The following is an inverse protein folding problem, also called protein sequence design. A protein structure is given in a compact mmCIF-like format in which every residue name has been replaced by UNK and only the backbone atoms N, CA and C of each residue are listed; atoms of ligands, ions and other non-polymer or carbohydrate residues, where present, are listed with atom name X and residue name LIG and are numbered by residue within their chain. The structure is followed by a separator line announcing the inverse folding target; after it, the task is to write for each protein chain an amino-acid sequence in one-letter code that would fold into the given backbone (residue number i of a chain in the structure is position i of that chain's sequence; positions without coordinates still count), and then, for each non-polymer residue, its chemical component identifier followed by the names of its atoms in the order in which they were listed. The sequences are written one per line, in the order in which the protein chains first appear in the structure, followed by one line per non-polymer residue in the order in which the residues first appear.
data_IF_254760141905
#
_entry.id   IF_254760141905
#
_cell.length_a   1.000
_cell.length_b   1.000
_cell.length_c   1.000
_cell.angle_alpha   90.00
_cell.angle_beta   90.00
_cell.angle_gamma   90.00
#
_symmetry.space_group_name_H-M   'P 1'
#
loop_
_entity.id
_entity.type
_entity.pdbx_description
1 polymer ?
#
# COMPACT_ATOMS: atom_id res chain seq x y z
N UNK A 1 6.15 -11.95 -26.10
CA UNK A 1 4.84 -11.32 -25.42
C UNK A 1 4.10 -12.27 -25.28
N UNK A 2 3.87 -13.12 -25.88
CA UNK A 2 3.04 -14.57 -25.32
C UNK A 2 3.33 -14.88 -24.02
N UNK A 3 5.05 -15.27 -23.48
CA UNK A 3 5.40 -15.78 -22.77
C UNK A 3 5.07 -15.33 -21.79
N UNK A 4 5.37 -14.07 -21.86
CA UNK A 4 5.32 -12.59 -20.72
C UNK A 4 3.75 -12.51 -19.99
N UNK A 5 2.71 -12.51 -20.72
CA UNK A 5 1.43 -12.96 -20.19
C UNK A 5 0.93 -14.29 -19.94
N UNK A 6 1.93 -15.27 -20.05
CA UNK A 6 1.19 -16.62 -19.65
C UNK A 6 1.69 -16.49 -18.28
N UNK A 7 3.48 -15.97 -17.92
CA UNK A 7 3.77 -15.83 -16.30
C UNK A 7 2.85 -14.40 -15.32
N UNK A 8 2.18 -13.95 -15.83
CA UNK A 8 1.38 -12.74 -15.29
C UNK A 8 0.40 -13.56 -14.82
N UNK A 9 -0.43 -14.56 -15.58
CA UNK A 9 -1.97 -15.22 -15.36
C UNK A 9 -1.91 -16.30 -14.08
N UNK A 10 -1.12 -16.73 -13.60
CA UNK A 10 -1.06 -17.19 -12.63
C UNK A 10 -0.55 -16.14 -11.03
N UNK A 11 -0.22 -14.83 -11.58
CA UNK A 11 -0.17 -14.32 -10.34
C UNK A 11 -1.53 -13.14 -10.47
N UNK A 12 -2.64 -13.24 -11.10
CA UNK A 12 -3.55 -12.36 -11.78
C UNK A 12 -4.75 -13.19 -11.03
N UNK A 13 -4.33 -14.50 -11.23
CA UNK A 13 -5.46 -15.71 -10.90
C UNK A 13 -5.24 -16.08 -9.24
N UNK A 14 -3.94 -16.19 -8.97
CA UNK A 14 -3.79 -15.83 -7.44
C UNK A 14 -4.60 -14.72 -6.68
N UNK A 15 -4.01 -13.83 -6.96
CA UNK A 15 -4.82 -12.52 -6.58
C UNK A 15 -6.47 -12.68 -6.94
N UNK A 16 -7.29 -12.91 -7.56
CA UNK A 16 -8.20 -13.01 -7.92
C UNK A 16 -8.60 -13.69 -7.04
N UNK A 17 -8.15 -15.23 -6.67
CA UNK A 17 -8.82 -16.26 -5.41
C UNK A 17 -8.26 -15.17 -4.26
N UNK A 18 -7.53 -14.86 -3.88
CA UNK A 18 -7.41 -13.87 -3.00
C UNK A 18 -8.16 -13.19 -2.31
N UNK A 19 -8.76 -11.84 -3.27
CA UNK A 19 -9.78 -11.20 -3.19
C UNK A 19 -11.17 -11.36 -3.05
N UNK A 20 -11.54 -12.68 -3.75
CA UNK A 20 -13.03 -13.86 -3.19
C UNK A 20 -12.75 -14.13 -2.18
N UNK A 21 -11.52 -14.70 -1.52
CA UNK A 21 -11.32 -14.97 0.10
C UNK A 21 -11.93 -13.83 1.17
N UNK A 22 -11.49 -12.91 0.89
CA UNK A 22 -11.71 -11.50 1.35
C UNK A 22 -13.20 -11.97 1.70
N UNK A 23 -13.36 -11.10 3.40
CA UNK A 23 -14.80 -10.74 3.84
C UNK A 23 -15.60 -9.28 3.02
N UNK A 24 -16.58 -9.70 2.86
CA UNK A 24 -17.73 -8.34 2.21
C UNK A 24 -18.82 -7.86 3.19
N UNK A 25 -18.89 -6.36 3.04
CA UNK A 25 -19.50 -5.98 3.63
C UNK A 25 -20.76 -6.27 3.13
N UNK A 26 -21.97 -5.31 3.97
CA UNK A 26 -23.50 -5.63 3.60
C UNK A 26 -23.55 -4.70 2.08
N UNK A 27 -22.36 -3.83 1.73
CA UNK A 27 -23.10 -3.49 0.22
C UNK A 27 -21.74 -4.15 -0.97
N UNK A 28 -21.17 -4.91 -0.17
CA UNK A 28 -20.58 -6.10 -1.15
C UNK A 28 -18.76 -5.59 -1.44
N UNK A 29 -18.39 -4.73 -0.63
CA UNK A 29 -17.64 -4.37 -0.46
C UNK A 29 -16.40 -5.03 0.46
N UNK A 30 -15.27 -5.22 -0.11
CA UNK A 30 -14.30 -5.56 0.62
C UNK A 30 -13.71 -5.22 1.99
N UNK A 31 -13.52 -5.85 2.46
CA UNK A 31 -13.14 -5.94 4.22
C UNK A 31 -11.83 -6.63 4.22
N UNK A 32 -10.88 -6.03 4.33
CA UNK A 32 -9.29 -6.51 4.05
C UNK A 32 -8.99 -6.77 5.31
N UNK A 33 -8.28 -8.24 5.49
CA UNK A 33 -7.75 -8.22 6.61
C UNK A 33 -6.80 -7.13 7.21
N UNK A 34 -6.58 -7.48 8.78
CA UNK A 34 -5.18 -6.35 9.46
C UNK A 34 -4.27 -6.66 9.09
N UNK A 35 -4.03 -7.83 8.59
CA UNK A 35 -2.72 -7.90 8.45
C UNK A 35 -2.34 -7.70 6.69
N UNK A 36 -3.12 -7.65 6.04
CA UNK A 36 -2.76 -7.45 4.75
C UNK A 36 -2.60 -5.68 4.09
N UNK A 37 -1.59 -5.61 3.45
CA UNK A 37 -0.78 -4.81 3.21
C UNK A 37 -0.64 -4.14 1.93
N UNK A 38 -0.77 -4.65 0.94
CA UNK A 38 -1.10 -4.92 -0.72
C UNK A 38 -0.52 -5.97 -1.53
N UNK A 39 -1.02 -5.99 -2.45
CA UNK A 39 -0.23 -6.60 -3.21
C UNK A 39 -0.41 -6.19 -4.60
N UNK A 40 1.46 -6.47 -5.26
CA UNK A 40 1.63 -6.47 -6.50
C UNK A 40 2.06 -7.98 -7.64
N UNK A 41 2.14 -7.34 -8.79
CA UNK A 41 2.63 -8.52 -9.55
C UNK A 41 4.20 -8.19 -10.18
N UNK A 42 4.88 -9.22 -9.94
CA UNK A 42 6.26 -8.71 -10.23
C UNK A 42 6.61 -10.81 -11.17
N UNK A 43 6.70 -10.31 -12.52
CA UNK A 43 6.79 -11.60 -13.45
C UNK A 43 5.84 -12.57 -13.31
N UNK A 44 6.36 -13.23 -12.61
CA UNK A 44 5.18 -14.46 -12.60
C UNK A 44 4.45 -14.47 -10.99
N UNK A 45 5.24 -13.75 -10.31
CA UNK A 45 4.67 -13.58 -8.64
C UNK A 45 3.72 -13.02 -8.60
N UNK A 46 2.85 -13.36 -7.78
CA UNK A 46 2.10 -12.20 -6.86
C UNK A 46 2.75 -11.38 -5.37
N UNK A 47 3.10 -10.77 -5.32
CA UNK A 47 4.18 -10.72 -4.36
C UNK A 47 2.77 -9.78 -3.56
N UNK A 48 2.79 -10.09 -2.08
CA UNK A 48 1.41 -10.14 -1.05
C UNK A 48 2.82 -9.65 -0.03
N UNK A 49 2.01 -8.17 0.60
CA UNK A 49 2.73 -7.45 1.63
C UNK A 49 2.09 -7.80 2.99
N UNK A 50 2.37 -7.99 4.07
CA UNK A 50 1.60 -8.66 5.13
C UNK A 50 2.65 -7.73 6.27
N UNK A 51 1.67 -7.40 7.50
CA UNK A 51 2.38 -6.31 8.48
C UNK A 51 3.11 -7.78 9.69
N UNK A 52 2.21 -9.35 9.30
CA UNK A 52 2.99 -10.28 10.11
C UNK A 52 3.17 -11.51 9.01
N UNK A 53 4.60 -12.04 8.96
CA UNK A 53 4.88 -12.92 7.82
C UNK A 53 5.07 -13.97 8.79
N UNK A 54 4.64 -14.41 10.02
CA UNK A 54 4.92 -15.56 10.82
C UNK A 54 4.27 -16.61 9.65
N UNK A 55 4.56 -18.06 10.04
CA UNK A 55 4.12 -18.76 9.42
C UNK A 55 2.85 -19.37 9.30
N UNK A 56 1.96 -18.80 10.02
CA UNK A 56 0.44 -19.26 10.48
C UNK A 56 -0.46 -18.07 9.15
N UNK A 57 0.41 -17.22 9.45
CA UNK A 57 -0.55 -15.58 8.54
C UNK A 57 0.32 -16.63 7.38
N UNK A 58 1.31 -16.86 6.82
CA UNK A 58 1.60 -16.96 5.30
C UNK A 58 0.31 -18.19 4.96
N UNK A 59 0.61 -19.10 5.79
CA UNK A 59 -0.49 -20.50 5.50
C UNK A 59 -1.75 -19.76 4.80
N UNK A 60 -2.47 -19.30 5.68
CA UNK A 60 -3.60 -18.71 6.12
C UNK A 60 -3.84 -18.35 4.23
N UNK A 61 -3.15 -17.29 3.93
CA UNK A 61 -3.13 -16.86 2.74
C UNK A 61 -2.74 -17.92 1.49
N UNK A 62 -1.87 -18.92 1.89
CA UNK A 62 -1.81 -19.62 0.58
C UNK A 62 -3.01 -20.61 0.89
N UNK A 63 -3.42 -21.12 1.83
CA UNK A 63 -4.76 -21.59 1.55
C UNK A 63 -6.02 -21.19 1.14
N UNK A 64 -5.83 -19.63 0.92
CA UNK A 64 -6.86 -18.99 0.32
C UNK A 64 -6.47 -19.06 -1.22
N UNK A 65 -5.44 -19.35 -1.91
CA UNK A 65 -4.83 -19.35 -3.40
C UNK A 65 -4.83 -20.87 -3.66
N UNK A 66 -4.75 -21.49 -3.09
CA UNK A 66 -4.51 -22.93 -3.11
C UNK A 66 -4.08 -23.15 -4.74
N UNK A 67 -4.25 -23.79 -5.66
CA UNK A 67 -3.39 -24.28 -6.59
C UNK A 67 -2.38 -23.09 -7.09
N UNK A 68 -2.36 -22.17 -6.68
CA UNK A 68 -1.62 -20.35 -7.28
C UNK A 68 -0.64 -20.24 -5.89
N UNK A 69 -0.63 -20.89 -4.78
CA UNK A 69 0.06 -20.47 -3.96
C UNK A 69 1.48 -20.47 -4.14
N UNK A 70 1.77 -21.29 -4.82
CA UNK A 70 3.51 -21.52 -5.68
C UNK A 70 3.92 -20.06 -6.46
N UNK A 71 3.05 -19.21 -6.48
CA UNK A 71 3.48 -17.99 -7.00
C UNK A 71 3.63 -17.36 -6.14
N UNK A 72 3.16 -16.93 -4.76
CA UNK A 72 2.96 -16.11 -4.22
C UNK A 72 4.49 -15.51 -3.34
N UNK A 73 4.63 -14.54 -3.54
CA UNK A 73 6.19 -14.20 -2.31
C UNK A 73 5.47 -13.24 -1.05
N UNK A 74 6.02 -13.12 -0.34
CA UNK A 74 5.98 -12.88 0.90
C UNK A 74 6.66 -11.62 1.22
N UNK A 75 6.12 -10.55 1.44
CA UNK A 75 7.06 -9.26 1.98
C UNK A 75 6.43 -8.89 3.07
N UNK A 76 7.38 -8.45 4.47
CA UNK A 76 6.84 -7.47 5.57
C UNK A 76 6.46 -6.06 5.19
N UNK A 77 5.89 -5.98 5.62
CA UNK A 77 4.86 -4.55 5.52
C UNK A 77 5.16 -3.76 7.30
N UNK A 78 5.41 -2.44 6.95
CA UNK A 78 5.24 -1.55 8.01
C UNK A 78 3.92 -1.32 8.31
N UNK A 79 2.90 -0.95 7.51
CA UNK A 79 2.12 -0.66 8.10
C UNK A 79 0.37 -1.48 6.74
N UNK A 80 -0.46 -1.83 7.79
CA UNK A 80 -1.67 -2.71 6.94
C UNK A 80 -2.17 -1.77 5.52
N UNK A 81 -2.83 -2.22 4.87
CA UNK A 81 -3.36 -1.35 3.90
C UNK A 81 -4.86 -0.66 4.44
N UNK A 82 -5.41 -1.17 5.85
CA UNK A 82 -6.52 -0.33 6.57
C UNK A 82 -6.17 0.69 6.88
N UNK A 83 -4.95 0.60 7.44
CA UNK A 83 -4.01 1.40 8.07
C UNK A 83 -3.38 2.92 7.58
N UNK A 84 -2.93 2.48 6.20
CA UNK A 84 -3.05 3.52 5.23
C UNK A 84 -4.20 4.19 4.96
N UNK A 85 -5.10 3.22 4.55
CA UNK A 85 -6.62 3.94 3.94
C UNK A 85 -7.14 4.80 4.53
N UNK A 86 -7.26 4.54 6.38
CA UNK A 86 -7.70 5.12 7.09
C UNK A 86 -7.21 6.41 7.04
N UNK A 87 -6.23 7.29 6.82
CA UNK A 87 -5.16 8.15 7.24
C UNK A 87 -5.50 9.18 5.91
N UNK A 88 -6.29 8.67 5.09
CA UNK A 88 -6.33 9.07 3.58
C UNK A 88 -6.88 10.54 3.86
N UNK A 89 -7.80 10.26 3.95
CA UNK A 89 -9.06 11.73 4.14
C UNK A 89 -8.56 12.21 5.29
N UNK A 90 -8.02 12.07 6.53
CA UNK A 90 -7.63 12.89 7.49
C UNK A 90 -6.17 13.55 6.95
N UNK A 91 -5.47 13.17 6.01
CA UNK A 91 -4.02 13.85 6.01
C UNK A 91 -4.61 15.05 4.57
N UNK A 92 -5.69 14.29 3.84
CA UNK A 92 -6.01 15.51 2.57
C UNK A 92 -6.56 16.52 3.34
N UNK A 93 -7.56 16.54 4.42
CA UNK A 93 -8.07 17.42 5.05
C UNK A 93 -7.09 18.64 5.85
N UNK A 94 -6.17 17.90 5.88
CA UNK A 94 -5.65 18.32 7.06
C UNK A 94 -4.56 19.22 6.11
N UNK A 95 -4.20 18.84 5.14
CA UNK A 95 -3.71 19.51 3.82
C UNK A 95 -4.42 21.16 2.98
N UNK A 96 -5.37 20.49 3.14
CA UNK A 96 -6.68 21.53 2.63
C UNK A 96 -6.86 22.63 3.01
N UNK A 97 -6.70 22.28 4.73
CA UNK A 97 -6.73 23.27 5.91
C UNK A 97 -5.75 24.44 5.51
N UNK A 98 -4.86 23.36 5.78
CA UNK A 98 -3.21 24.56 5.84
C UNK A 98 -2.82 25.15 4.86
N UNK A 99 -3.64 25.53 3.83
CA UNK A 99 -3.67 26.22 2.55
C UNK A 99 -3.01 25.56 1.28
N UNK A 100 -2.56 24.34 1.35
CA UNK A 100 -2.37 23.26 0.20
C UNK A 100 -3.19 22.49 -0.73
N UNK A 101 -3.27 22.83 -2.47
CA UNK A 101 -3.97 22.55 -3.35
C UNK A 101 -3.22 20.96 -3.34
N UNK A 102 -4.06 19.54 -2.85
CA UNK A 102 -4.43 18.28 -3.25
C UNK A 102 -4.73 18.09 -4.84
N UNK A 103 -4.23 17.54 -5.60
CA UNK A 103 -4.26 17.10 -6.56
C UNK A 103 -4.55 16.30 -6.72
N UNK A 104 -4.07 15.10 -6.44
CA UNK A 104 -4.27 13.36 -6.36
C UNK A 104 -3.95 12.61 -4.70
N UNK A 105 -4.34 11.63 -4.16
CA UNK A 105 -4.48 11.32 -2.89
C UNK A 105 -4.53 9.75 -3.24
N UNK A 106 -4.02 8.70 -3.02
CA UNK A 106 -3.96 7.14 -2.84
C UNK A 106 -3.10 6.54 -1.87
N UNK A 107 -3.35 5.15 -1.80
CA UNK A 107 -2.07 4.30 -0.81
C UNK A 107 -1.75 3.67 -2.19
N UNK A 108 -0.33 3.58 -2.29
CA UNK A 108 0.56 2.71 -3.39
C UNK A 108 0.87 1.73 -1.93
N UNK A 109 0.47 0.00 -2.44
CA UNK A 109 1.07 -0.80 -2.53
C UNK A 109 2.68 -1.33 -2.62
N UNK A 110 2.92 -1.11 -3.42
CA UNK A 110 4.36 -1.16 -3.44
C UNK A 110 5.46 -0.39 -3.08
N UNK A 111 4.79 0.86 -2.29
CA UNK A 111 5.77 1.70 -1.45
C UNK A 111 5.38 1.27 -0.01
N UNK A 112 4.45 1.20 0.26
CA UNK A 112 3.56 1.03 1.77
C UNK A 112 3.72 2.47 2.17
N UNK A 113 2.74 3.30 1.50
CA UNK A 113 2.48 4.49 1.68
C UNK A 113 1.28 5.37 1.37
N UNK A 114 1.07 6.67 1.84
CA UNK A 114 -0.31 7.23 1.77
C UNK A 114 0.55 8.01 0.66
N UNK A 115 0.52 8.01 -0.29
CA UNK A 115 0.39 9.04 -1.65
C UNK A 115 -0.20 10.53 -2.33
N UNK A 116 -0.14 11.55 -1.58
CA UNK A 116 -0.11 13.09 -1.84
C UNK A 116 0.44 13.51 -3.07
N UNK A 117 -0.59 13.71 -3.56
CA UNK A 117 0.07 15.23 -4.91
C UNK A 117 -0.85 16.15 -4.34
N UNK A 118 0.64 17.41 -4.62
CA UNK A 118 0.57 18.45 -4.50
C UNK A 118 0.62 19.37 -5.58
N UNK A 119 0.07 20.70 -6.10
CA UNK A 119 0.25 21.75 -6.60
C UNK A 119 1.45 22.91 -6.22
N UNK A 120 2.41 22.87 -6.81
CA UNK A 120 3.12 24.27 -6.33
C UNK A 120 3.53 23.91 -4.80
N UNK A 121 4.56 22.96 -4.80
CA UNK A 121 5.27 21.93 -3.20
C UNK A 121 6.96 21.99 -4.08
N UNK A 122 7.48 22.78 -3.58
CA UNK A 122 9.02 22.88 -3.67
C UNK A 122 9.73 21.32 -3.66
N UNK A 123 10.43 20.73 -3.50
CA UNK A 123 11.41 19.27 -3.05
C UNK A 123 11.57 19.72 -1.23
N UNK A 124 11.95 21.04 -1.31
CA UNK A 124 12.49 21.16 0.30
C UNK A 124 11.51 20.69 1.07
N UNK A 125 10.05 21.76 0.26
CA UNK A 125 9.03 21.80 1.57
C UNK A 125 8.09 20.62 1.53
N UNK A 126 7.97 19.10 0.33
CA UNK A 126 7.99 18.01 0.23
C UNK A 126 8.75 17.17 1.63
N UNK A 127 9.85 17.31 1.75
CA UNK A 127 10.62 16.74 2.25
C UNK A 127 10.15 17.03 3.85
N UNK A 128 9.54 17.93 4.53
CA UNK A 128 9.50 18.52 5.15
C UNK A 128 8.50 18.25 6.13
N UNK A 129 7.59 18.12 4.73
CA UNK A 129 5.84 17.99 5.15
C UNK A 129 5.70 16.27 5.29
N UNK A 130 6.37 15.49 4.33
CA UNK A 130 6.32 14.48 4.62
C UNK A 130 6.85 13.85 6.40
N UNK A 131 8.15 14.35 6.23
CA UNK A 131 7.96 14.24 7.62
C UNK A 131 7.26 14.63 8.94
N UNK A 132 6.45 15.82 8.85
CA UNK A 132 5.29 15.96 9.50
C UNK A 132 4.45 15.58 9.73
N UNK A 133 4.15 14.52 8.31
CA UNK A 133 2.54 14.10 8.46
C UNK A 133 3.00 12.94 8.98
N UNK A 134 4.19 12.27 8.48
CA UNK A 134 4.15 10.76 9.19
C UNK A 134 4.50 11.02 10.50
N UNK A 135 4.71 11.99 11.15
CA UNK A 135 4.68 12.01 12.24
C UNK A 135 2.90 12.33 12.88
N UNK A 136 2.55 13.16 12.42
CA UNK A 136 1.42 13.56 12.66
C UNK A 136 0.49 12.30 12.61
N UNK A 137 0.31 11.85 11.54
CA UNK A 137 -0.45 10.80 11.51
C UNK A 137 -0.34 9.28 11.41
N UNK A 138 1.02 8.91 11.56
CA UNK A 138 1.76 7.61 12.25
C UNK A 138 1.98 6.52 11.08
N UNK A 139 2.09 7.20 9.79
CA UNK A 139 1.97 6.35 8.47
C UNK A 139 3.10 7.24 7.50
N UNK A 140 3.51 5.86 6.61
CA UNK A 140 4.37 6.78 5.97
C UNK A 140 3.79 7.52 4.78
N UNK A 141 4.04 8.57 4.11
CA UNK A 141 3.47 10.23 3.56
C UNK A 141 4.49 10.19 2.37
N UNK A 142 3.65 10.04 1.01
CA UNK A 142 5.24 10.43 -0.27
C UNK A 142 4.35 11.60 -0.85
N UNK A 143 5.02 12.61 -0.63
CA UNK A 143 4.40 13.85 -1.50
C UNK A 143 4.87 14.33 -2.53
N UNK A 144 4.56 14.42 -4.12
CA UNK A 144 5.02 14.72 -5.18
C UNK A 144 4.13 15.65 -5.67
N UNK A 145 4.72 16.66 -7.03
CA UNK A 145 3.69 17.62 -7.59
C UNK A 145 3.51 16.55 -8.79
N UNK A 146 3.71 15.40 -9.20
CA UNK A 146 3.58 14.65 -10.19
C UNK A 146 3.53 13.17 -9.57
N UNK A 147 2.43 13.03 -9.16
CA UNK A 147 1.81 11.72 -8.15
C UNK A 147 2.44 9.67 -8.83
N UNK A 148 3.16 10.30 -10.18
CA UNK A 148 2.74 9.20 -11.24
C UNK A 148 4.85 9.21 -10.73
N UNK A 149 5.76 9.82 -10.93
CA UNK A 149 6.83 9.38 -10.41
C UNK A 149 7.52 9.11 -8.88
N UNK A 150 7.34 8.18 -8.21
CA UNK A 150 7.50 8.06 -7.25
C UNK A 150 8.90 7.05 -7.18
N UNK A 151 10.12 7.67 -6.16
CA UNK A 151 11.57 7.59 -5.97
C UNK A 151 11.00 6.98 -3.94
N UNK A 152 11.89 5.80 -3.93
CA UNK A 152 11.19 4.96 -2.62
C UNK A 152 12.09 6.12 -1.46
N UNK A 153 11.99 6.87 -0.97
CA UNK A 153 12.60 7.81 0.36
C UNK A 153 12.76 6.73 1.49
N UNK A 154 13.66 7.43 2.49
CA UNK A 154 13.69 6.69 3.68
C UNK A 154 12.39 6.21 4.56
N UNK A 155 12.39 5.68 5.34
CA UNK A 155 10.99 5.28 6.06
C UNK A 155 10.89 6.24 7.10
N UNK A 156 9.98 6.06 7.32
CA UNK A 156 9.09 7.38 8.34
C UNK A 156 9.62 6.71 9.56
N UNK A 157 10.43 8.34 10.13
CA UNK A 157 11.04 8.48 11.56
C UNK A 157 10.63 8.30 12.63
N UNK A 158 8.66 8.23 12.68
CA UNK A 158 8.37 8.13 13.64
C UNK A 158 8.70 7.86 15.18
N UNK A 159 9.71 6.81 14.99
CA UNK A 159 10.17 6.05 16.45
C UNK A 159 11.27 7.06 16.89
N UNK A 160 11.50 7.92 16.10
CA UNK A 160 12.60 8.59 16.92
C UNK A 160 11.90 9.46 17.58
N UNK A 161 10.74 9.82 18.16
CA UNK A 161 10.22 10.88 19.01
C UNK A 161 10.37 10.20 20.61
N UNK A 162 11.36 9.24 20.81
CA UNK A 162 11.46 8.37 22.02
C UNK A 162 11.98 9.52 22.76
#
# INVERSE_FOLDING_TARGET
QITAMRYQENAVAANELLTQAFERDSNGAIIFPEDYAGAYIDGENLVLLLTNTDSKTVEKYRTWTDEYAPFLVFKKAEYSYNQLRAQLQPIVQHLTLSGYTVTSYSVSETVNAVLIGLSECTDAESIKLEDNLCKMFGVRVVISEQAHTIELTEECTSTEFH
#
